data_IF_457379326547
#
_entry.id   IF_457379326547
#
_cell.length_a   1.000
_cell.length_b   1.000
_cell.length_c   1.000
_cell.angle_alpha   90.00
_cell.angle_beta   90.00
_cell.angle_gamma   90.00
#
_symmetry.space_group_name_H-M   'P 1'
#
loop_
_entity.id
_entity.type
_entity.pdbx_description
1 polymer ?
#
# COMPACT_ATOMS: atom_id res chain seq x y z
N UNK A 1 -40.04 27.54 29.43
CA UNK A 1 -39.36 26.49 29.62
C UNK A 1 -39.01 25.45 28.70
N UNK A 2 -38.20 25.14 27.91
CA UNK A 2 -38.23 24.66 26.57
C UNK A 2 -37.71 22.71 27.05
N UNK A 3 -38.58 22.35 26.54
CA UNK A 3 -38.04 20.63 26.69
C UNK A 3 -36.85 20.29 26.23
N UNK A 4 -36.35 19.90 26.53
CA UNK A 4 -34.51 19.27 25.77
C UNK A 4 -35.15 18.01 25.29
N UNK A 5 -35.39 17.97 24.14
CA UNK A 5 -35.34 16.54 23.36
C UNK A 5 -34.39 15.58 23.39
N UNK A 6 -34.19 14.69 24.62
CA UNK A 6 -32.75 13.84 24.33
C UNK A 6 -33.22 13.00 23.36
N UNK A 7 -31.74 13.41 22.20
CA UNK A 7 -32.52 12.64 20.97
C UNK A 7 -31.40 11.14 21.68
N UNK A 8 -32.18 9.94 21.59
CA UNK A 8 -31.92 8.76 21.92
C UNK A 8 -30.97 8.35 20.27
N UNK A 9 -29.53 8.35 20.48
CA UNK A 9 -28.95 7.89 19.33
C UNK A 9 -29.09 6.08 19.63
N UNK A 10 -29.77 5.46 18.80
CA UNK A 10 -29.81 3.79 18.84
C UNK A 10 -28.34 3.41 18.81
N UNK A 11 -28.06 2.17 19.23
CA UNK A 11 -26.53 2.05 18.95
C UNK A 11 -26.82 1.19 17.76
N UNK A 12 -25.90 1.20 16.32
CA UNK A 12 -25.97 0.17 15.65
C UNK A 12 -26.16 -0.85 16.07
N UNK A 13 -27.14 -2.11 15.36
CA UNK A 13 -26.93 -3.18 15.20
C UNK A 13 -25.97 -4.02 15.01
N UNK A 14 -25.42 -4.82 16.19
CA UNK A 14 -23.81 -5.15 15.77
C UNK A 14 -23.56 -6.44 15.13
N UNK A 15 -25.20 -7.08 14.37
CA UNK A 15 -24.98 -8.24 13.81
C UNK A 15 -25.26 -8.00 12.15
N UNK A 16 -24.70 -5.93 11.63
CA UNK A 16 -24.53 -5.86 10.67
C UNK A 16 -23.10 -5.20 10.04
N UNK A 17 -22.43 -5.11 11.10
CA UNK A 17 -20.94 -4.46 11.09
C UNK A 17 -20.30 -5.76 10.49
N UNK A 18 -20.18 -6.40 11.39
CA UNK A 18 -19.31 -8.16 11.41
C UNK A 18 -20.00 -8.98 9.71
N UNK A 19 -21.38 -8.75 9.26
CA UNK A 19 -21.71 -9.13 7.97
C UNK A 19 -21.19 -8.50 6.80
N UNK A 20 -20.88 -6.81 7.18
CA UNK A 20 -20.52 -6.07 6.05
C UNK A 20 -18.73 -6.18 6.11
N UNK A 21 -18.22 -6.38 7.20
CA UNK A 21 -16.72 -6.87 6.84
C UNK A 21 -16.52 -8.31 6.14
N UNK A 22 -16.76 -9.21 6.56
CA UNK A 22 -16.97 -9.99 5.91
C UNK A 22 -16.97 -10.41 4.70
N UNK A 23 -18.36 -9.67 4.20
CA UNK A 23 -18.68 -9.39 2.77
C UNK A 23 -17.69 -8.29 2.13
N UNK A 24 -16.72 -7.65 2.57
CA UNK A 24 -16.29 -6.46 2.01
C UNK A 24 -15.18 -6.80 1.73
N UNK A 25 -14.55 -8.36 2.92
CA UNK A 25 -13.11 -8.97 2.63
C UNK A 25 -13.57 -9.89 1.07
N UNK A 26 -14.59 -10.47 0.99
CA UNK A 26 -14.87 -11.57 0.02
C UNK A 26 -14.55 -10.11 -1.55
N UNK A 27 -15.05 -9.72 -1.01
CA UNK A 27 -15.11 -8.35 -2.34
C UNK A 27 -13.67 -7.80 -2.75
N UNK A 28 -12.88 -7.93 -1.83
CA UNK A 28 -11.40 -7.33 -2.11
C UNK A 28 -10.77 -8.21 -2.26
N UNK A 29 -10.89 -9.26 -2.04
CA UNK A 29 -10.06 -10.87 -1.99
C UNK A 29 -10.65 -10.93 -3.87
N UNK A 30 -11.87 -11.16 -4.20
CA UNK A 30 -12.52 -10.89 -5.70
C UNK A 30 -11.59 -10.01 -6.47
N UNK A 31 -11.65 -8.68 -6.28
CA UNK A 31 -11.07 -7.83 -6.82
C UNK A 31 -9.53 -7.98 -7.26
N UNK A 32 -8.92 -8.50 -6.35
CA UNK A 32 -7.66 -8.64 -6.23
C UNK A 32 -7.57 -9.93 -7.49
N UNK A 33 -8.14 -10.69 -7.22
CA UNK A 33 -8.76 -12.02 -8.54
C UNK A 33 -8.30 -11.09 -10.07
N UNK A 34 -9.61 -10.60 -10.18
CA UNK A 34 -9.16 -9.49 -11.48
C UNK A 34 -8.51 -8.52 -11.88
N UNK A 35 -7.82 -8.21 -10.74
CA UNK A 35 -6.09 -7.37 -11.20
C UNK A 35 -5.26 -8.42 -11.11
N UNK A 36 -4.73 -9.34 -10.96
CA UNK A 36 -3.67 -10.16 -11.18
C UNK A 36 -4.36 -10.80 -12.55
N UNK A 37 -5.57 -10.95 -13.16
CA UNK A 37 -5.93 -11.59 -14.45
C UNK A 37 -6.12 -10.73 -15.40
N UNK A 38 -5.13 -9.24 -15.11
CA UNK A 38 -5.41 -8.03 -15.99
C UNK A 38 -6.95 -7.60 -16.48
N UNK A 39 -7.80 -7.82 -15.85
CA UNK A 39 -9.27 -6.70 -15.87
C UNK A 39 -9.45 -6.46 -14.87
N UNK A 40 -8.35 -5.68 -14.21
CA UNK A 40 -9.47 -4.74 -12.78
C UNK A 40 -9.36 -3.28 -13.38
N UNK A 41 -9.53 -3.41 -14.29
CA UNK A 41 -10.05 -1.98 -15.13
C UNK A 41 -11.25 -2.34 -16.19
N UNK A 42 -11.79 -3.91 -16.15
CA UNK A 42 -13.14 -4.35 -16.47
C UNK A 42 -13.95 -3.91 -15.94
N UNK A 43 -15.36 -4.59 -16.29
CA UNK A 43 -17.17 -3.76 -15.84
C UNK A 43 -17.02 -4.56 -14.44
N UNK A 44 -16.65 -5.93 -14.08
CA UNK A 44 -16.74 -6.68 -12.87
C UNK A 44 -15.91 -5.99 -12.14
N UNK A 45 -14.55 -5.70 -12.49
CA UNK A 45 -13.83 -4.79 -11.48
C UNK A 45 -14.49 -3.25 -10.71
N UNK A 46 -15.79 -2.81 -11.62
CA UNK A 46 -16.11 -1.51 -11.12
C UNK A 46 -17.40 -2.09 -10.65
N UNK A 47 -17.86 -3.22 -10.80
CA UNK A 47 -19.25 -3.63 -10.43
C UNK A 47 -18.68 -4.19 -8.50
N UNK A 48 -17.81 -4.82 -8.30
CA UNK A 48 -16.88 -5.03 -7.47
C UNK A 48 -16.64 -3.93 -6.36
N UNK A 49 -15.86 -2.83 -7.01
CA UNK A 49 -15.60 -1.34 -6.06
C UNK A 49 -17.19 -0.83 -6.02
N UNK A 50 -18.19 -0.75 -6.78
CA UNK A 50 -19.57 -0.01 -6.38
C UNK A 50 -20.57 -0.93 -5.76
N UNK A 51 -19.84 -2.33 -5.26
CA UNK A 51 -20.53 -3.87 -3.85
C UNK A 51 -19.85 -2.65 -2.63
N UNK A 52 -18.50 -2.73 -2.36
CA UNK A 52 -17.20 -2.14 -2.06
C UNK A 52 -17.74 -0.64 -1.03
N UNK A 53 -17.71 0.17 -2.47
CA UNK A 53 -18.09 1.51 -1.93
C UNK A 53 -19.57 1.73 -0.76
N UNK A 54 -20.53 0.91 -1.07
CA UNK A 54 -21.90 0.76 -0.49
C UNK A 54 -21.15 0.50 0.99
N UNK A 55 -20.64 -0.89 1.22
CA UNK A 55 -20.35 -1.69 2.43
C UNK A 55 -19.46 -0.60 3.45
N UNK A 56 -18.57 0.23 2.82
CA UNK A 56 -18.01 1.11 3.56
C UNK A 56 -18.60 1.75 4.77
N UNK A 57 -19.74 2.45 4.26
CA UNK A 57 -20.03 3.57 5.40
C UNK A 57 -21.00 2.17 5.99
N UNK A 58 -20.89 0.97 6.02
CA UNK A 58 -21.58 0.05 7.04
C UNK A 58 -20.35 -0.42 8.21
N UNK A 59 -19.30 -0.52 8.29
CA UNK A 59 -18.27 -0.19 8.65
C UNK A 59 -17.50 -0.05 10.29
N UNK A 60 -17.40 0.08 11.20
CA UNK A 60 -16.84 0.87 12.16
C UNK A 60 -14.97 1.04 11.78
N UNK A 61 -14.70 1.92 12.35
CA UNK A 61 -13.36 2.47 11.92
C UNK A 61 -11.98 0.95 12.52
N UNK A 62 -12.10 0.44 13.23
CA UNK A 62 -11.39 -0.94 13.64
C UNK A 62 -11.36 -1.32 12.48
N UNK A 63 -12.70 -2.38 11.67
CA UNK A 63 -12.94 -3.01 10.68
C UNK A 63 -12.21 -2.12 9.22
N UNK A 64 -12.42 -0.69 9.12
CA UNK A 64 -11.96 -0.29 8.08
C UNK A 64 -10.43 0.07 7.81
N UNK A 65 -9.88 -0.14 9.28
CA UNK A 65 -8.75 -0.12 8.88
C UNK A 65 -8.21 -1.54 8.70
N UNK A 66 -8.87 -2.27 9.78
CA UNK A 66 -8.34 -3.49 9.04
C UNK A 66 -8.51 -4.23 7.62
N UNK A 67 -9.21 -3.97 7.01
CA UNK A 67 -9.47 -3.88 5.19
C UNK A 67 -8.51 -3.21 4.77
N UNK A 68 -8.19 -1.80 4.88
CA UNK A 68 -7.19 -1.39 4.41
C UNK A 68 -5.92 -1.47 4.32
N UNK A 69 -5.32 -2.15 5.85
CA UNK A 69 -4.35 -3.19 5.88
C UNK A 69 -4.42 -4.61 5.10
N UNK A 70 -5.41 -4.83 5.49
CA UNK A 70 -5.71 -6.52 4.36
C UNK A 70 -5.12 -6.11 2.75
N UNK A 71 -5.89 -4.95 2.19
CA UNK A 71 -5.60 -4.37 0.83
C UNK A 71 -4.24 -4.40 0.41
N UNK A 72 -3.54 -3.57 1.49
CA UNK A 72 -2.16 -3.21 1.31
C UNK A 72 -1.31 -4.62 1.06
N UNK A 73 -2.08 -5.38 1.56
CA UNK A 73 -0.81 -6.61 2.13
C UNK A 73 -1.72 -7.68 0.79
N UNK A 74 -2.20 -7.34 0.44
CA UNK A 74 -2.62 -8.44 -1.16
C UNK A 74 -2.00 -7.40 -2.27
N UNK A 75 -1.87 -6.00 -2.85
CA UNK A 75 -1.13 -5.67 -3.13
C UNK A 75 0.65 -5.82 -3.23
N UNK A 76 0.92 -6.31 -1.92
CA UNK A 76 1.84 -6.75 -1.44
C UNK A 76 2.45 -8.02 -2.21
N UNK A 77 1.45 -9.46 -2.18
CA UNK A 77 1.82 -10.16 -2.69
C UNK A 77 1.45 -10.21 -4.46
N UNK A 78 1.10 -9.02 -4.94
CA UNK A 78 1.60 -9.26 -6.42
C UNK A 78 2.23 -7.92 -6.82
N UNK A 79 3.01 -7.93 -6.11
CA UNK A 79 4.24 -7.05 -6.01
C UNK A 79 4.17 -6.04 -6.76
N UNK A 80 2.83 -5.14 -6.54
CA UNK A 80 2.78 -3.94 -6.83
C UNK A 80 2.49 -2.85 -5.99
N UNK A 81 3.24 -3.21 -4.26
CA UNK A 81 3.80 -2.52 -3.64
C UNK A 81 5.13 -2.30 -3.55
N UNK A 82 5.50 -1.33 -3.03
CA UNK A 82 7.01 -0.95 -2.68
C UNK A 82 7.21 -1.68 -0.90
N UNK A 83 8.28 -2.09 -0.67
CA UNK A 83 8.63 -2.38 0.68
C UNK A 83 8.75 -1.12 1.20
N UNK A 84 8.01 -1.14 2.94
CA UNK A 84 8.26 0.01 3.74
C UNK A 84 9.96 -0.36 4.29
N UNK A 85 10.38 0.70 4.04
CA UNK A 85 12.10 1.07 4.43
C UNK A 85 12.47 1.18 6.01
N UNK A 86 13.59 0.27 6.36
CA UNK A 86 13.99 0.16 7.75
C UNK A 86 14.02 1.69 8.22
N UNK A 87 13.55 1.53 9.99
CA UNK A 87 14.09 2.68 10.31
C UNK A 87 15.48 2.13 10.85
N UNK A 88 16.39 3.38 11.27
CA UNK A 88 17.91 3.40 12.00
C UNK A 88 17.62 2.36 12.96
N UNK A 89 19.34 1.55 12.69
CA UNK A 89 19.53 0.22 13.28
C UNK A 89 18.25 -0.79 13.56
N UNK A 90 17.37 -0.57 12.35
CA UNK A 90 16.66 -1.91 12.07
C UNK A 90 16.97 -2.94 11.33
N UNK A 91 17.95 -4.27 10.79
CA UNK A 91 18.75 -5.63 10.02
C UNK A 91 17.39 -6.48 9.64
N UNK A 92 18.14 -6.84 9.03
CA UNK A 92 16.81 -8.43 8.57
C UNK A 92 16.94 -9.06 9.43
N UNK A 93 18.14 -9.60 10.12
CA UNK A 93 18.13 -10.69 11.06
C UNK A 93 17.80 -10.07 12.46
N UNK A 94 17.64 -8.87 12.79
CA UNK A 94 16.67 -8.59 13.73
C UNK A 94 15.24 -8.56 13.39
N UNK A 95 14.84 -8.16 11.93
CA UNK A 95 13.44 -8.34 11.91
C UNK A 95 13.13 -9.69 11.55
N UNK A 96 13.69 -10.84 11.33
CA UNK A 96 13.19 -12.38 11.74
C UNK A 96 13.39 -12.97 12.85
N UNK A 97 13.95 -12.49 13.44
CA UNK A 97 14.12 -12.84 15.17
C UNK A 97 12.43 -12.07 15.67
N UNK A 98 12.65 -10.83 15.52
CA UNK A 98 11.01 -10.27 15.95
C UNK A 98 9.93 -10.53 15.26
N UNK A 99 9.65 -10.64 14.23
CA UNK A 99 8.97 -11.73 13.22
C UNK A 99 8.50 -13.12 14.11
N UNK A 100 9.48 -13.87 14.34
CA UNK A 100 9.30 -15.02 15.46
C UNK A 100 8.84 -15.02 16.25
N UNK A 101 9.51 -13.90 17.19
CA UNK A 101 8.49 -13.66 18.43
C UNK A 101 7.40 -13.27 18.68
N UNK A 102 6.89 -12.32 17.77
CA UNK A 102 5.59 -12.35 17.62
C UNK A 102 5.01 -12.92 17.05
N UNK A 103 5.12 -13.74 15.86
CA UNK A 103 4.23 -14.94 15.83
C UNK A 103 4.32 -16.08 17.11
N UNK A 104 5.22 -16.51 18.00
CA UNK A 104 5.05 -17.04 18.78
C UNK A 104 4.14 -16.68 19.97
N UNK A 105 4.54 -15.45 19.93
CA UNK A 105 3.20 -14.75 20.85
C UNK A 105 2.07 -14.79 20.65
N UNK A 106 1.68 -14.99 19.57
CA UNK A 106 0.03 -14.98 18.81
C UNK A 106 -0.01 -13.42 18.52
N UNK A 107 0.84 -12.56 18.07
CA UNK A 107 0.68 -11.02 17.97
C UNK A 107 0.31 -10.71 16.44
N UNK A 108 -1.03 -11.29 15.67
CA UNK A 108 -1.32 -11.37 14.36
C UNK A 108 -0.95 -9.74 14.06
N UNK A 109 -1.27 -8.35 13.90
CA UNK A 109 -1.23 -7.54 13.33
C UNK A 109 -0.12 -7.51 13.54
N UNK A 110 1.14 -7.18 14.57
CA UNK A 110 2.51 -6.98 14.55
C UNK A 110 2.87 -7.73 13.83
N UNK A 111 2.95 -8.88 13.57
CA UNK A 111 3.35 -10.29 12.47
C UNK A 111 3.24 -9.47 11.44
N UNK A 112 1.84 -9.36 10.28
CA UNK A 112 1.65 -8.44 9.80
C UNK A 112 2.25 -7.09 9.54
N UNK A 113 2.68 -6.21 10.22
CA UNK A 113 3.18 -5.30 10.23
C UNK A 113 4.85 -5.37 9.62
N UNK A 114 5.41 -6.06 10.19
CA UNK A 114 6.85 -6.72 10.70
C UNK A 114 6.70 -6.91 8.96
N UNK A 115 6.10 -8.04 8.69
CA UNK A 115 6.17 -8.61 7.22
C UNK A 115 5.86 -7.78 5.86
N UNK A 116 5.68 -6.41 6.27
CA UNK A 116 5.14 -5.37 5.26
C UNK A 116 7.02 -4.48 5.00
N UNK A 117 7.94 -4.34 6.24
CA UNK A 117 9.11 -4.51 6.00
C UNK A 117 10.12 -5.00 5.20
N UNK A 118 9.41 -6.85 5.16
CA UNK A 118 10.77 -7.51 4.23
C UNK A 118 11.01 -7.56 2.65
N UNK A 119 11.96 -7.40 2.62
CA UNK A 119 12.36 -6.98 0.99
C UNK A 119 11.80 -7.72 0.00
N UNK A 120 11.73 -8.95 0.39
CA UNK A 120 10.85 -9.94 -0.46
C UNK A 120 9.60 -10.80 0.46
N UNK A 121 8.77 -11.09 -0.70
CA UNK A 121 7.49 -12.43 0.18
C UNK A 121 7.88 -13.81 -0.55
N UNK A 122 7.76 -14.31 0.58
CA UNK A 122 8.23 -15.69 -0.33
C UNK A 122 7.09 -16.48 -0.04
N UNK A 123 7.10 -17.52 -0.24
CA UNK A 123 5.86 -18.72 -0.06
C UNK A 123 5.96 -19.43 1.83
N UNK A 124 6.87 -19.19 2.61
CA UNK A 124 6.93 -19.67 4.18
C UNK A 124 6.45 -17.53 4.78
N UNK A 125 6.53 -16.62 4.24
CA UNK A 125 5.97 -15.78 4.58
C UNK A 125 4.65 -15.28 4.09
N UNK A 126 4.34 -15.81 2.78
CA UNK A 126 2.72 -15.58 2.48
C UNK A 126 2.52 -16.61 3.59
N UNK A 127 2.58 -17.86 3.81
CA UNK A 127 1.64 -18.88 4.76
C UNK A 127 1.14 -18.23 6.25
N UNK A 128 2.43 -17.57 6.91
CA UNK A 128 2.57 -16.72 7.83
C UNK A 128 1.23 -15.79 8.06
N UNK A 129 1.38 -14.57 7.00
CA UNK A 129 0.49 -13.93 6.25
C UNK A 129 -1.12 -14.40 5.88
N UNK A 130 -1.19 -15.63 5.33
CA UNK A 130 -2.58 -16.10 5.68
C UNK A 130 -2.69 -16.64 7.21
N UNK A 131 -2.33 -17.16 7.78
CA UNK A 131 -2.57 -17.78 9.51
C UNK A 131 -2.71 -16.58 9.92
N UNK A 132 -2.34 -15.28 9.55
CA UNK A 132 -2.38 -14.57 10.76
C UNK A 132 -3.62 -13.56 10.33
N UNK A 133 -3.61 -13.09 9.36
CA UNK A 133 -4.93 -13.18 8.81
C UNK A 133 -6.65 -14.33 9.66
N UNK A 134 -6.17 -15.10 9.45
CA UNK A 134 -7.22 -16.15 9.81
C UNK A 134 -7.24 -16.00 11.34
N UNK A 135 -6.34 -15.67 12.09
CA UNK A 135 -6.69 -15.42 13.56
C UNK A 135 -7.25 -14.04 13.93
N UNK A 136 -7.37 -13.00 13.04
CA UNK A 136 -8.47 -12.05 12.85
C UNK A 136 -9.17 -12.17 12.22
N UNK A 137 -9.89 -13.37 12.08
CA UNK A 137 -11.25 -13.46 11.28
C UNK A 137 -11.49 -13.55 9.56
N UNK A 138 -10.62 -13.45 9.22
CA UNK A 138 -10.38 -12.94 7.47
C UNK A 138 -10.27 -14.10 6.88
N UNK A 139 -11.18 -14.96 6.51
CA UNK A 139 -10.95 -16.68 6.23
C UNK A 139 -10.57 -16.37 4.48
N UNK A 140 -11.15 -15.50 3.77
CA UNK A 140 -11.54 -15.30 2.30
C UNK A 140 -9.57 -15.06 2.45
N UNK A 141 -9.30 -13.99 2.96
CA UNK A 141 -7.98 -13.70 3.02
C UNK A 141 -7.34 -14.43 3.05
N UNK A 142 -7.09 -15.80 4.16
CA UNK A 142 -6.47 -16.51 4.40
C UNK A 142 -6.09 -17.60 4.06
N UNK A 143 -7.33 -17.85 2.99
CA UNK A 143 -7.07 -18.83 1.53
C UNK A 143 -6.58 -18.34 0.77
N UNK A 144 -6.96 -16.81 0.25
CA UNK A 144 -5.77 -16.16 -0.77
C UNK A 144 -4.64 -16.24 -0.87
N UNK A 145 -3.71 -16.09 0.54
CA UNK A 145 -2.96 -15.94 1.00
C UNK A 145 -2.27 -17.60 0.85
N UNK A 146 -2.24 -18.42 1.15
CA UNK A 146 -2.41 -20.08 1.26
C UNK A 146 -2.05 -20.59 -0.07
N UNK A 147 -3.06 -20.09 -1.29
CA UNK A 147 -3.20 -20.26 -2.88
C UNK A 147 -1.87 -19.86 -3.25
N UNK A 148 -1.64 -18.48 -2.74
CA UNK A 148 -0.26 -18.00 -3.29
C UNK A 148 0.68 -18.26 -2.94
N UNK A 149 1.02 -18.94 -1.31
CA UNK A 149 2.10 -19.47 -1.26
C UNK A 149 2.52 -21.00 -1.90
N UNK A 150 1.04 -21.73 -2.10
CA UNK A 150 1.19 -23.05 -3.00
C UNK A 150 2.02 -22.80 -4.44
N UNK A 151 1.17 -21.56 -5.13
CA UNK A 151 1.40 -21.50 -6.69
C UNK A 151 3.59 -21.03 -6.32
N UNK A 152 3.84 -20.42 -5.25
CA UNK A 152 5.54 -20.30 -5.65
C UNK A 152 6.14 -21.48 -5.18
N UNK A 153 5.46 -22.75 -4.61
CA UNK A 153 6.85 -24.08 -4.33
C UNK A 153 6.01 -24.91 -5.55
N UNK A 154 5.27 -24.61 -6.51
CA UNK A 154 4.80 -25.39 -7.67
C UNK A 154 5.98 -25.15 -8.60
N UNK A 155 6.83 -24.13 -9.02
CA UNK A 155 8.06 -24.10 -9.29
C UNK A 155 7.42 -22.85 -10.96
N UNK A 156 6.26 -22.47 -10.55
CA UNK A 156 5.66 -21.65 -11.95
C UNK A 156 6.02 -20.23 -11.41
N UNK A 157 6.89 -19.57 -11.40
CA UNK A 157 7.20 -18.06 -10.60
C UNK A 157 6.50 -17.08 -12.08
N UNK A 158 6.40 -17.74 -13.17
CA UNK A 158 5.91 -16.89 -14.39
C UNK A 158 4.90 -16.41 -14.31
N UNK A 159 4.30 -16.96 -13.48
CA UNK A 159 2.72 -16.06 -13.20
C UNK A 159 2.87 -14.70 -12.52
N UNK A 160 4.11 -14.87 -12.24
CA UNK A 160 4.10 -13.46 -10.26
C UNK A 160 5.54 -12.58 -11.02
N UNK A 161 6.47 -12.81 -11.53
CA UNK A 161 7.33 -12.14 -11.98
C UNK A 161 6.94 -11.16 -13.29
N UNK A 162 6.39 -10.54 -13.72
CA UNK A 162 6.08 -9.92 -14.83
C UNK A 162 6.57 -8.33 -14.66
N UNK A 163 7.65 -8.18 -14.01
CA UNK A 163 7.94 -6.91 -13.50
C UNK A 163 9.44 -6.63 -13.84
N UNK A 164 9.97 -7.40 -14.72
CA UNK A 164 11.50 -7.23 -15.04
C UNK A 164 11.32 -7.00 -16.67
N UNK A 165 11.07 -5.58 -16.87
CA UNK A 165 11.33 -5.03 -18.30
C UNK A 165 10.33 -4.15 -18.28
N UNK A 166 10.82 -2.78 -17.45
CA UNK A 166 10.30 -1.23 -18.29
C UNK A 166 11.17 -0.21 -17.38
N UNK A 167 12.28 -0.99 -17.21
CA UNK A 167 13.46 0.30 -16.85
C UNK A 167 14.75 0.26 -18.11
N UNK A 168 14.03 0.86 -19.90
CA UNK A 168 14.69 1.55 -20.27
C UNK A 168 13.56 1.77 -21.35
N UNK A 169 13.47 2.71 -21.39
CA UNK A 169 12.79 3.89 -22.82
C UNK A 169 13.68 4.79 -22.51
N UNK A 170 15.13 4.44 -22.65
CA UNK A 170 15.97 5.72 -23.15
C UNK A 170 15.37 6.71 -24.51
N UNK A 171 15.32 8.01 -24.20
CA UNK A 171 14.42 8.77 -25.19
C UNK A 171 14.70 10.24 -24.63
N UNK A 172 15.59 10.62 -23.88
CA UNK A 172 15.93 11.88 -23.58
C UNK A 172 16.64 12.24 -25.30
N UNK A 173 15.50 13.05 -26.39
CA UNK A 173 17.30 13.62 -27.10
C UNK A 173 17.66 14.55 -26.78
N UNK A 174 19.21 14.27 -26.99
CA UNK A 174 20.40 15.32 -26.53
C UNK A 174 20.15 16.57 -27.86
N UNK A 175 20.25 17.60 -27.26
CA UNK A 175 20.60 18.65 -28.56
C UNK A 175 22.04 18.62 -29.37
N UNK A 176 22.06 18.80 -30.50
CA UNK A 176 22.61 19.26 -31.28
C UNK A 176 22.63 19.86 -32.35
N UNK A 177 22.71 21.26 -32.60
CA UNK A 177 22.24 22.46 -33.20
C UNK A 177 22.75 23.39 -33.29
N UNK A 178 24.19 23.90 -33.68
CA UNK A 178 25.11 24.58 -33.72
C UNK A 178 24.54 25.55 -34.85
N UNK A 179 24.44 26.52 -34.80
CA UNK A 179 24.62 27.79 -35.55
C UNK A 179 24.85 29.22 -35.10
N UNK A 180 26.11 29.37 -35.65
CA UNK A 180 26.19 31.08 -35.28
C UNK A 180 25.79 32.16 -36.56
N UNK A 181 25.15 32.92 -35.70
CA UNK A 181 25.64 34.27 -36.75
C UNK A 181 25.19 35.44 -35.52
N UNK A 182 26.24 36.36 -35.25
CA UNK A 182 26.31 38.06 -34.73
C UNK A 182 25.93 38.92 -35.67
N UNK A 183 25.71 39.78 -34.20
CA UNK A 183 25.16 40.94 -34.76
C UNK A 183 24.52 42.09 -33.11
N UNK A 184 25.26 42.45 -32.55
CA UNK A 184 25.75 43.98 -32.33
C UNK A 184 24.25 44.34 -32.01
N UNK A 185 24.28 45.23 -31.18
CA UNK A 185 24.34 46.71 -30.99
C UNK A 185 24.24 47.35 -29.24
N UNK A 186 25.11 48.12 -28.80
CA UNK A 186 25.51 48.41 -27.63
C UNK A 186 24.39 49.33 -26.94
N UNK A 187 24.43 49.53 -25.86
CA UNK A 187 23.58 50.71 -25.00
C UNK A 187 23.83 50.20 -23.59
N UNK A 188 24.82 50.59 -22.58
CA UNK A 188 24.51 51.37 -21.78
C UNK A 188 23.53 51.82 -21.01
N UNK A 189 24.16 51.67 -19.44
CA UNK A 189 23.33 51.75 -18.67
C UNK A 189 24.17 51.70 -17.10
N UNK A 190 24.86 52.30 -17.18
CA UNK A 190 25.25 52.69 -15.76
C UNK A 190 25.08 52.42 -14.56
N UNK A 191 25.59 51.83 -13.42
CA UNK A 191 25.33 52.59 -11.76
C UNK A 191 24.49 51.72 -10.66
N UNK A 192 24.64 51.67 -9.90
CA UNK A 192 25.61 51.76 -8.82
C UNK A 192 25.94 51.49 -8.05
N UNK A 193 26.60 51.39 -7.06
CA UNK A 193 27.92 50.84 -5.55
C UNK A 193 26.71 51.34 -4.68
N UNK A 194 26.46 50.40 -3.69
CA UNK A 194 26.63 50.79 -2.19
C UNK A 194 26.52 49.55 -1.21
N UNK A 195 27.74 49.40 -0.58
CA UNK A 195 28.03 48.86 0.62
C UNK A 195 26.81 48.74 1.61
N UNK A 196 26.86 47.61 2.59
CA UNK A 196 26.89 48.15 3.96
C UNK A 196 27.37 46.84 4.63
N UNK A 197 28.56 46.51 5.10
CA UNK A 197 28.68 45.92 6.55
C UNK A 197 27.68 45.95 7.49
N UNK A 198 27.28 45.48 8.68
CA UNK A 198 27.48 45.77 10.04
C UNK A 198 27.80 45.01 10.90
N UNK A 199 28.49 44.68 11.70
CA UNK A 199 28.60 43.58 12.87
C UNK A 199 27.87 43.98 13.76
N UNK A 200 27.87 43.37 15.19
CA UNK A 200 27.25 43.39 15.96
C UNK A 200 26.79 41.87 17.01
N UNK A 201 27.64 40.96 17.86
CA UNK A 201 27.98 40.82 19.18
C UNK A 201 27.62 41.91 19.99
N UNK A 202 26.14 40.66 20.80
CA UNK A 202 26.73 40.70 22.34
C UNK A 202 26.21 39.28 22.32
#
# INVERSE_FOLDING_TARGET
>A
MVPQSSVTLAAPAVGTTEQACARYEALLVALHREMRAGRGEGPCAEDLRGEMATLWYELDEEQATLLDDLSEDLYLIEGKRAVVSFSEGETVSGMGQQLERAFKAGESRRVLTLIRKLPSIEAPTAFVMGRSWGKLGLQQATACFYEFANAFGSGNPAQYTRYEEVHDVEGAPSANGRELKPQIDESEGRGAKMNNAHSSTV
#
